data_IF_228043462905
#
_entry.id   IF_228043462905
#
_cell.length_a   1.000
_cell.length_b   1.000
_cell.length_c   1.000
_cell.angle_alpha   90.00
_cell.angle_beta   90.00
_cell.angle_gamma   90.00
#
_symmetry.space_group_name_H-M   'P 1'
#
loop_
_entity.id
_entity.type
_entity.pdbx_description
1 polymer ?
#
# COMPACT_ATOMS: atom_id res chain seq x y z
N UNK A 1 -17.45 29.60 41.65
CA UNK A 1 -17.97 29.18 40.13
C UNK A 1 -16.13 29.88 38.99
N UNK A 2 -15.58 29.03 39.08
CA UNK A 2 -14.43 28.81 38.15
C UNK A 2 -13.85 27.06 37.57
N UNK A 3 -14.67 26.50 38.32
CA UNK A 3 -14.13 24.87 38.15
C UNK A 3 -14.71 23.92 37.04
N UNK A 4 -15.92 24.58 36.70
CA UNK A 4 -16.28 24.08 35.89
C UNK A 4 -15.57 23.81 33.54
N UNK A 5 -15.20 25.73 33.48
CA UNK A 5 -14.64 25.89 32.54
C UNK A 5 -13.38 24.89 32.17
N UNK A 6 -12.32 24.21 33.37
CA UNK A 6 -11.35 24.22 33.06
C UNK A 6 -11.49 22.62 32.68
N UNK A 7 -12.23 21.75 33.25
CA UNK A 7 -12.95 20.47 32.95
C UNK A 7 -13.33 20.01 31.58
N UNK A 8 -13.96 21.34 30.79
CA UNK A 8 -14.32 21.39 29.63
C UNK A 8 -13.20 21.19 28.20
N UNK A 9 -12.22 22.19 28.57
CA UNK A 9 -11.27 22.57 27.44
C UNK A 9 -9.67 21.67 27.73
N UNK A 10 -10.05 21.04 28.73
CA UNK A 10 -8.64 20.20 28.89
C UNK A 10 -8.93 18.80 28.17
N UNK A 11 -9.87 18.19 28.75
CA UNK A 11 -10.44 16.88 28.31
C UNK A 11 -10.67 16.75 26.50
N UNK A 12 -10.65 17.63 25.83
CA UNK A 12 -10.93 17.79 24.34
C UNK A 12 -9.48 17.57 24.05
N UNK A 13 -8.17 18.85 24.05
CA UNK A 13 -7.41 18.66 23.80
C UNK A 13 -6.42 17.78 23.88
N UNK A 14 -6.59 17.00 25.60
CA UNK A 14 -5.57 15.78 25.87
C UNK A 14 -6.27 14.21 25.08
N UNK A 15 -7.32 14.97 24.47
CA UNK A 15 -7.59 13.18 23.72
C UNK A 15 -7.14 13.83 22.35
N UNK A 16 -6.73 14.66 21.98
CA UNK A 16 -6.45 14.96 20.49
C UNK A 16 -5.07 14.31 20.63
N UNK A 17 -4.75 14.88 21.42
CA UNK A 17 -3.00 15.18 21.96
C UNK A 17 -2.91 13.64 21.64
N UNK A 18 -3.27 12.47 22.57
CA UNK A 18 -3.27 10.62 23.21
C UNK A 18 -4.06 10.54 21.67
N UNK A 19 -4.67 10.89 20.47
CA UNK A 19 -4.88 9.92 19.56
C UNK A 19 -3.96 10.44 18.74
N UNK A 20 -3.64 11.65 18.57
CA UNK A 20 -2.40 12.01 17.29
C UNK A 20 -1.25 10.69 17.37
N UNK A 21 -0.48 10.56 19.23
CA UNK A 21 0.06 9.93 19.44
C UNK A 21 -0.25 8.75 18.78
N UNK A 22 -1.49 8.25 18.98
CA UNK A 22 -2.02 6.49 18.67
C UNK A 22 -2.24 6.37 16.99
N UNK A 23 -2.52 7.22 16.10
CA UNK A 23 -2.13 7.55 15.35
C UNK A 23 -0.68 7.05 14.96
N UNK A 24 -0.05 8.15 14.89
CA UNK A 24 1.79 7.94 14.75
C UNK A 24 2.13 6.81 15.02
N UNK A 25 1.88 5.99 16.61
CA UNK A 25 2.31 4.72 16.60
C UNK A 25 1.55 3.60 15.59
N UNK A 26 0.31 3.48 15.36
CA UNK A 26 -0.15 2.59 14.20
C UNK A 26 0.31 2.63 13.00
N UNK A 27 0.88 3.96 12.47
CA UNK A 27 1.23 4.06 11.35
C UNK A 27 2.94 4.29 10.82
N UNK A 28 3.25 3.96 12.16
CA UNK A 28 4.67 3.87 12.76
C UNK A 28 4.81 2.00 12.27
N UNK A 29 4.40 1.20 12.92
CA UNK A 29 4.16 -0.03 13.17
C UNK A 29 3.78 -0.30 11.70
N UNK A 30 2.73 -0.26 11.07
CA UNK A 30 2.48 -0.28 9.50
C UNK A 30 3.65 -0.23 8.69
N UNK A 31 4.18 1.29 8.79
CA UNK A 31 5.18 1.17 7.97
C UNK A 31 6.50 -0.01 7.78
N UNK A 32 6.54 0.29 9.33
CA UNK A 32 7.86 -1.12 10.18
C UNK A 32 7.61 -2.62 9.48
N UNK A 33 6.41 -2.85 9.34
CA UNK A 33 6.36 -4.03 9.24
C UNK A 33 6.08 -3.89 7.22
N UNK A 34 5.90 -3.24 6.78
CA UNK A 34 6.03 -3.16 4.83
C UNK A 34 7.88 -3.34 5.13
N UNK A 35 8.33 -2.29 5.23
CA UNK A 35 9.82 -1.78 5.29
C UNK A 35 10.82 -3.46 5.39
N UNK A 36 10.30 -4.42 6.69
CA UNK A 36 11.09 -5.48 7.28
C UNK A 36 10.31 -6.58 6.39
N UNK A 37 9.26 -6.56 5.84
CA UNK A 37 8.88 -7.44 4.92
C UNK A 37 9.67 -7.23 3.36
N UNK A 38 9.55 -5.99 2.94
CA UNK A 38 10.62 -5.89 1.89
C UNK A 38 11.95 -6.20 1.70
N UNK A 39 12.53 -5.45 2.75
CA UNK A 39 14.06 -5.94 3.69
C UNK A 39 14.21 -7.59 3.41
N UNK A 40 13.20 -8.35 3.81
CA UNK A 40 13.59 -9.87 3.66
C UNK A 40 13.10 -10.24 2.30
N UNK A 41 12.75 -9.61 2.13
CA UNK A 41 12.04 -9.99 0.32
C UNK A 41 13.16 -9.99 -1.02
N UNK A 42 13.85 -8.62 -0.70
CA UNK A 42 14.56 -8.36 -1.26
C UNK A 42 16.24 -8.65 -1.09
N UNK A 43 16.50 -9.19 -0.24
CA UNK A 43 17.46 -9.89 0.51
C UNK A 43 17.04 -11.28 -0.37
N UNK A 44 16.00 -12.00 -0.32
CA UNK A 44 15.95 -13.58 -0.46
C UNK A 44 15.84 -13.59 -2.45
N UNK A 45 15.30 -12.47 -3.22
CA UNK A 45 15.51 -12.45 -4.73
C UNK A 45 17.20 -11.98 -4.64
N UNK A 46 17.94 -11.55 -3.71
CA UNK A 46 19.03 -11.48 -4.66
C UNK A 46 19.73 -12.89 -4.31
N UNK A 47 19.56 -13.57 -3.22
CA UNK A 47 20.35 -14.86 -2.85
C UNK A 47 19.57 -15.52 -3.77
N UNK A 48 18.57 -15.79 -4.45
CA UNK A 48 18.04 -16.79 -5.37
C UNK A 48 18.29 -16.79 -7.12
N UNK A 49 18.88 -14.95 -7.22
CA UNK A 49 19.12 -15.01 -8.41
C UNK A 49 20.91 -15.49 -8.60
N UNK A 50 21.83 -15.13 -7.70
CA UNK A 50 22.99 -15.93 -7.63
C UNK A 50 22.99 -17.23 -7.74
N UNK A 51 22.53 -17.86 -6.77
CA UNK A 51 22.08 -19.09 -6.70
C UNK A 51 21.81 -20.06 -7.71
N UNK A 52 21.37 -19.31 -8.85
CA UNK A 52 21.41 -20.09 -10.44
C UNK A 52 19.77 -20.88 -10.59
N UNK A 53 19.55 -20.86 -8.99
CA UNK A 53 18.07 -22.09 -8.85
C UNK A 53 17.02 -21.42 -9.41
N UNK A 54 16.33 -22.76 -9.76
CA UNK A 54 14.71 -22.27 -10.38
C UNK A 54 14.02 -21.30 -9.92
N UNK A 55 14.71 -19.73 -11.09
CA UNK A 55 13.66 -18.70 -10.20
C UNK A 55 11.97 -18.42 -10.37
N UNK A 56 11.46 -19.36 -11.19
CA UNK A 56 10.09 -19.49 -10.84
C UNK A 56 9.44 -19.86 -9.49
N UNK A 57 9.88 -20.78 -8.96
CA UNK A 57 8.61 -21.55 -7.62
C UNK A 57 9.22 -20.95 -6.30
N UNK A 58 10.89 -20.05 -6.26
CA UNK A 58 11.40 -19.72 -5.12
C UNK A 58 10.69 -17.87 -5.34
N UNK A 59 10.70 -17.46 -6.64
CA UNK A 59 10.05 -16.09 -6.57
C UNK A 59 8.82 -15.76 -6.13
N UNK A 60 8.31 -16.91 -6.35
CA UNK A 60 6.19 -16.91 -6.08
C UNK A 60 6.25 -16.94 -4.49
N UNK A 61 7.01 -17.77 -4.15
CA UNK A 61 7.15 -17.82 -2.54
C UNK A 61 7.94 -16.54 -2.20
N UNK A 62 8.43 -16.05 -2.49
CA UNK A 62 9.17 -14.29 -1.97
C UNK A 62 8.08 -13.54 -2.25
N UNK A 63 7.33 -13.38 -3.35
CA UNK A 63 6.27 -12.27 -3.63
C UNK A 63 5.15 -12.72 -2.70
N UNK A 64 4.53 -14.03 -2.31
CA UNK A 64 3.44 -14.31 -1.76
C UNK A 64 3.68 -13.60 -0.22
N UNK A 65 4.95 -14.15 0.31
CA UNK A 65 5.13 -13.40 1.66
C UNK A 65 5.52 -12.11 1.63
N UNK A 66 6.16 -11.41 0.75
CA UNK A 66 6.05 -9.73 1.04
C UNK A 66 4.56 -9.39 0.21
N UNK A 67 3.84 -9.87 -0.22
CA UNK A 67 1.85 -9.46 -0.27
C UNK A 67 1.61 -9.56 1.25
N UNK A 68 2.23 -10.89 1.83
CA UNK A 68 1.49 -10.94 3.45
C UNK A 68 1.79 -9.45 4.25
N UNK A 69 3.31 -8.62 4.27
CA UNK A 69 3.50 -8.26 5.14
C UNK A 69 2.81 -6.83 4.26
N UNK A 70 2.70 -6.55 3.24
CA UNK A 70 2.02 -5.00 2.66
C UNK A 70 0.58 -5.06 3.14
N UNK A 71 -0.25 -6.43 2.97
CA UNK A 71 -1.79 -6.76 3.40
C UNK A 71 -0.84 -6.34 4.60
N UNK A 72 -0.91 -6.72 5.84
CA UNK A 72 -0.89 -6.41 7.15
C UNK A 72 -0.50 -4.90 7.29
N UNK A 73 0.23 -4.69 7.04
CA UNK A 73 1.07 -3.27 6.97
C UNK A 73 -0.08 -2.06 6.33
N UNK A 74 -0.95 -2.56 5.48
CA UNK A 74 -1.91 -1.59 5.10
C UNK A 74 -2.90 -1.57 5.88
N UNK A 75 -3.38 -2.71 6.59
CA UNK A 75 -4.32 -2.79 7.88
C UNK A 75 -4.14 -2.13 9.13
N UNK A 76 -2.95 -1.99 9.28
CA UNK A 76 -2.06 -0.78 9.88
C UNK A 76 -2.94 0.84 9.81
N UNK A 77 -2.19 1.06 8.49
CA UNK A 77 -2.41 2.70 7.84
C UNK A 77 -4.00 2.23 8.11
N UNK A 78 -4.53 2.10 7.58
CA UNK A 78 -6.27 2.07 7.49
C UNK A 78 -6.72 2.38 9.08
N UNK A 79 -6.28 1.60 9.57
CA UNK A 79 -6.51 1.67 11.26
C UNK A 79 -5.94 2.87 11.96
N UNK A 80 -4.82 3.86 11.48
CA UNK A 80 -4.42 5.37 11.53
C UNK A 80 -5.58 6.16 10.65
N UNK A 81 -5.65 5.33 10.06
CA UNK A 81 -7.11 6.69 8.65
C UNK A 81 -8.17 6.83 9.81
N UNK A 82 -8.49 5.73 10.28
CA UNK A 82 -10.26 5.40 10.74
C UNK A 82 -9.51 6.24 12.02
N UNK A 83 -8.86 6.30 13.09
CA UNK A 83 -8.39 7.08 14.18
C UNK A 83 -8.85 8.42 13.72
N UNK A 84 -7.92 8.89 12.51
CA UNK A 84 -8.12 10.17 12.81
C UNK A 84 -8.88 10.77 12.24
N UNK A 85 -10.09 10.00 11.05
CA UNK A 85 -11.38 10.36 10.74
C UNK A 85 -12.40 10.50 12.27
N UNK A 86 -11.88 9.39 12.94
CA UNK A 86 -13.05 9.44 14.53
C UNK A 86 -12.51 10.76 15.51
N UNK A 87 -11.54 11.40 15.35
CA UNK A 87 -11.40 12.78 16.05
C UNK A 87 -10.68 14.33 15.34
N UNK A 88 -11.85 14.54 13.95
CA UNK A 88 -10.97 14.76 13.19
C UNK A 88 -12.04 16.52 13.79
N UNK A 89 -11.66 17.54 14.67
CA UNK A 89 -12.57 18.84 14.11
C UNK A 89 -11.31 20.04 14.72
N UNK A 90 -11.19 20.01 13.47
CA UNK A 90 -10.67 21.31 13.08
C UNK A 90 -10.93 21.55 11.43
N UNK A 91 -11.10 22.84 10.56
CA UNK A 91 -11.64 22.71 9.39
C UNK A 91 -9.50 22.51 8.89
N UNK A 92 -8.83 23.09 9.30
CA UNK A 92 -6.93 22.92 8.84
C UNK A 92 -7.00 21.30 8.88
N UNK A 93 -7.27 20.54 10.05
CA UNK A 93 -7.22 19.65 10.02
C UNK A 93 -7.52 18.06 9.04
N UNK A 94 -8.54 19.08 8.83
CA UNK A 94 -9.67 18.08 7.60
C UNK A 94 -9.10 18.45 6.42
N UNK A 95 -8.37 19.40 6.14
CA UNK A 95 -8.14 19.73 4.71
C UNK A 95 -6.86 19.29 4.54
N UNK A 96 -5.54 19.11 5.79
CA UNK A 96 -4.68 18.51 5.60
C UNK A 96 -4.71 16.72 5.39
N UNK A 97 -5.66 16.31 5.56
CA UNK A 97 -5.91 14.92 5.65
C UNK A 97 -7.05 14.85 4.37
N UNK A 98 -7.38 15.47 4.41
CA UNK A 98 -8.02 15.24 2.39
C UNK A 98 -6.73 15.60 1.70
N UNK A 99 -6.11 16.35 1.73
CA UNK A 99 -5.01 16.72 0.95
C UNK A 99 -3.87 15.64 0.71
N UNK A 100 -3.61 14.49 1.79
CA UNK A 100 -2.73 13.26 1.82
C UNK A 100 -3.75 12.43 1.51
N UNK A 101 -5.12 12.65 1.38
CA UNK A 101 -5.86 11.01 0.75
C UNK A 101 -5.97 11.50 -0.73
N UNK A 102 -6.51 12.43 -1.37
CA UNK A 102 -6.31 12.57 -2.95
C UNK A 102 -5.25 12.81 -3.00
N UNK A 103 -3.84 12.74 -2.80
CA UNK A 103 -2.39 12.69 -3.09
C UNK A 103 -2.54 10.70 -2.94
N UNK A 104 -2.80 10.16 -2.30
CA UNK A 104 -2.70 8.27 -2.33
C UNK A 104 -3.36 8.19 -3.18
N UNK A 105 -4.76 8.72 -3.49
CA UNK A 105 -5.36 8.02 -4.22
C UNK A 105 -4.65 8.56 -5.99
N UNK A 106 -4.80 9.82 -6.42
CA UNK A 106 -4.19 9.85 -7.28
C UNK A 106 -2.97 9.38 -8.05
N UNK A 107 -2.16 9.24 -7.09
CA UNK A 107 -0.75 8.54 -7.23
C UNK A 107 -0.96 6.57 -7.50
N UNK A 108 -1.80 6.53 -6.73
CA UNK A 108 -2.26 5.03 -6.70
C UNK A 108 -2.68 4.21 -8.00
N UNK A 109 -3.71 5.31 -8.16
CA UNK A 109 -4.95 5.46 -9.72
C UNK A 109 -3.82 5.45 -10.86
N UNK A 110 -2.65 6.75 -10.84
CA UNK A 110 -1.86 6.52 -11.77
C UNK A 110 -1.22 4.96 -12.09
N UNK A 111 -0.42 4.92 -10.91
CA UNK A 111 -0.10 3.75 -11.24
C UNK A 111 -0.39 2.10 -11.31
N UNK A 112 -1.77 2.27 -10.52
CA UNK A 112 -2.66 0.86 -11.33
C UNK A 112 -2.66 1.18 -13.28
N UNK A 113 -3.32 2.59 -13.25
CA UNK A 113 -3.82 2.51 -14.94
C UNK A 113 -2.47 2.72 -15.70
N UNK A 114 -1.20 2.74 -14.81
CA UNK A 114 0.31 1.88 -16.21
C UNK A 114 0.61 1.12 -15.99
N UNK A 115 0.28 -0.07 -14.83
CA UNK A 115 0.63 -1.46 -14.77
C UNK A 115 -0.56 -1.98 -16.21
N UNK A 116 -1.80 -1.19 -15.69
CA UNK A 116 -2.80 -2.62 -16.61
C UNK A 116 -2.42 -1.90 -18.28
N UNK A 117 -1.68 -0.73 -18.34
CA UNK A 117 -1.71 -0.72 -20.00
C UNK A 117 -0.48 -1.40 -20.27
N UNK A 118 0.37 -1.62 -19.84
CA UNK A 118 2.04 -2.50 -20.28
C UNK A 118 1.41 -3.85 -19.91
N UNK A 119 0.31 -4.66 -19.33
CA UNK A 119 0.18 -6.03 -19.22
C UNK A 119 -0.97 -5.53 -20.71
N UNK A 120 -1.90 -5.25 -20.81
CA UNK A 120 -2.26 -5.03 -22.20
C UNK A 120 -1.27 -4.85 -23.55
N UNK A 121 -0.62 -4.37 -23.10
CA UNK A 121 0.54 -4.40 -24.66
C UNK A 121 1.12 -5.62 -24.53
N UNK A 122 1.65 -6.23 -23.22
CA UNK A 122 2.67 -7.55 -23.83
C UNK A 122 1.44 -8.77 -24.07
N UNK A 123 0.00 -8.89 -23.37
CA UNK A 123 -0.90 -9.85 -23.74
C UNK A 123 -0.99 -9.52 -25.35
N UNK A 124 -1.16 -8.62 -26.05
CA UNK A 124 -1.24 -8.25 -27.23
C UNK A 124 0.07 -8.86 -28.48
N UNK A 125 1.61 -8.73 -27.67
CA UNK A 125 2.25 -8.91 -28.41
C UNK A 125 2.29 -10.37 -28.27
N UNK A 126 1.71 -11.37 -27.48
CA UNK A 126 1.82 -12.71 -27.30
C UNK A 126 0.74 -13.16 -28.53
N UNK A 127 -0.46 -12.63 -28.64
CA UNK A 127 -1.30 -13.05 -29.59
C UNK A 127 -0.72 -12.77 -31.10
N UNK A 128 -0.15 -11.60 -31.14
CA UNK A 128 0.29 -11.78 -32.26
C UNK A 128 1.25 -12.90 -32.90
N UNK A 129 2.31 -12.81 -31.84
CA UNK A 129 3.25 -14.35 -32.01
C UNK A 129 2.20 -15.55 -32.38
N UNK A 130 1.30 -15.27 -31.49
CA UNK A 130 0.31 -16.96 -31.61
C UNK A 130 -0.31 -17.03 -33.03
N UNK A 131 -0.99 -16.05 -33.34
CA UNK A 131 -1.46 -15.72 -34.48
C UNK A 131 -0.38 -15.70 -35.98
N UNK A 132 0.63 -15.68 -35.89
CA UNK A 132 2.18 -15.88 -36.66
C UNK A 132 2.45 -16.74 -36.84
N UNK A 133 2.63 -18.12 -36.01
CA UNK A 133 3.03 -19.11 -35.98
C UNK A 133 1.88 -20.00 -36.15
N UNK A 134 0.74 -19.62 -36.55
CA UNK A 134 -0.02 -20.45 -36.80
C UNK A 134 -0.08 -20.91 -38.61
N UNK A 135 0.32 -22.02 -39.01
CA UNK A 135 0.42 -22.52 -40.35
C UNK A 135 -0.72 -21.80 -40.89
N UNK A 136 -1.06 -21.59 -42.26
CA UNK A 136 -1.91 -21.18 -43.00
C UNK A 136 -3.05 -22.32 -43.61
N UNK A 137 -4.10 -22.13 -43.02
CA UNK A 137 -5.00 -23.61 -43.24
C UNK A 137 -4.83 -23.09 -44.85
N UNK A 138 -4.25 -24.48 -45.33
CA UNK A 138 -4.23 -25.20 -46.62
C UNK A 138 -5.90 -25.07 -47.03
N UNK A 139 -5.71 -24.90 -48.68
CA UNK A 139 -6.91 -24.57 -49.61
C UNK A 139 -7.43 -26.00 -49.16
N UNK A 140 -8.74 -26.37 -49.13
CA UNK A 140 -9.45 -27.13 -48.85
C UNK A 140 -9.98 -27.26 -50.55
#
# INVERSE_FOLDING_TARGET
>A
MNVSLSVEVLPESMLRDVVDLLVRLVEAAGALIIFLGAVWAFGRFLLAGIRGGGVGREFNKIRLSLGRFLALGLEFQLAGDVLRTAIAPSFTEIGQLAAIAAIRTALNYFLSREIANERAEIERERRKEADDFSPPAGPA
#
